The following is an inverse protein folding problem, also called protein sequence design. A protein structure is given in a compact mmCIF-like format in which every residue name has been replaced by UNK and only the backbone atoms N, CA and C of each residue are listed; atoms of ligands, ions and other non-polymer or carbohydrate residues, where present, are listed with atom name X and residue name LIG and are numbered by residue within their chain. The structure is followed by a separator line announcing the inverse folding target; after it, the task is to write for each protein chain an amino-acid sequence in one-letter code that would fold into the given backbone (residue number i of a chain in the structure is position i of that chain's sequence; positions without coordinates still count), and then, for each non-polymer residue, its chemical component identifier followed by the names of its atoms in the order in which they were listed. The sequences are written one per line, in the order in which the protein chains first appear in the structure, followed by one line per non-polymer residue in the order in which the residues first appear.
data_IF_145393990865
#
_entry.id   IF_145393990865
#
_cell.length_a   1.000
_cell.length_b   1.000
_cell.length_c   1.000
_cell.angle_alpha   90.00
_cell.angle_beta   90.00
_cell.angle_gamma   90.00
#
_symmetry.space_group_name_H-M   'P 1'
#
loop_
_entity.id
_entity.type
_entity.pdbx_description
1 polymer ?
#
# COMPACT_ATOMS: atom_id res chain seq x y z
N UNK A 1 10.02 7.93 28.71
CA UNK A 1 9.19 9.64 28.13
C UNK A 1 8.10 9.20 27.88
N UNK A 2 6.90 9.07 28.18
CA UNK A 2 5.66 8.64 27.82
C UNK A 2 5.32 9.16 26.20
N UNK A 3 4.68 8.59 25.25
CA UNK A 3 4.59 8.95 23.68
C UNK A 3 3.71 10.21 23.68
N UNK A 4 3.64 11.04 23.74
CA UNK A 4 2.33 11.71 23.35
C UNK A 4 1.70 11.92 22.32
N UNK A 5 1.88 11.00 21.24
CA UNK A 5 0.91 10.16 20.46
C UNK A 5 -0.26 9.12 21.24
N UNK A 6 -0.22 9.06 22.36
CA UNK A 6 -1.15 8.03 23.19
C UNK A 6 -1.40 8.52 24.50
N UNK A 7 -1.57 9.54 24.55
CA UNK A 7 -2.06 10.72 25.53
C UNK A 7 -3.66 10.14 25.49
N UNK A 8 -3.93 9.98 26.52
CA UNK A 8 -5.38 9.89 27.10
C UNK A 8 -5.59 8.14 26.47
N UNK A 9 -4.75 7.49 26.25
CA UNK A 9 -5.12 6.33 26.95
C UNK A 9 -3.86 5.62 27.93
N UNK A 10 -4.82 5.05 28.80
CA UNK A 10 -4.06 4.51 29.90
C UNK A 10 -4.57 3.26 30.19
N UNK A 11 -3.30 2.49 30.37
CA UNK A 11 -3.40 0.93 30.90
C UNK A 11 -2.83 0.61 32.63
N UNK A 12 -4.02 -0.03 32.99
CA UNK A 12 -3.81 -0.67 34.16
C UNK A 12 -2.29 -1.34 34.69
N UNK A 13 -1.68 -1.15 35.69
CA UNK A 13 -0.38 -1.84 35.46
C UNK A 13 -0.61 -3.65 35.65
N UNK A 14 -1.40 -4.14 36.55
CA UNK A 14 -1.84 -5.01 36.21
C UNK A 14 -2.39 -5.98 35.17
N UNK A 15 -3.18 -5.17 33.92
CA UNK A 15 -2.64 -5.47 33.00
C UNK A 15 -1.57 -5.94 32.09
N UNK A 16 -0.66 -4.81 32.28
CA UNK A 16 1.00 -5.02 31.95
C UNK A 16 1.63 -5.97 32.10
N UNK A 17 1.18 -6.42 33.81
CA UNK A 17 1.87 -7.35 34.10
C UNK A 17 1.25 -8.86 33.84
N UNK A 18 -0.08 -9.17 33.39
CA UNK A 18 -0.45 -10.12 32.64
C UNK A 18 -0.25 -10.45 31.61
N UNK A 19 0.36 -9.42 30.91
CA UNK A 19 0.88 -9.34 29.46
C UNK A 19 2.16 -9.90 29.70
N UNK A 20 2.48 -9.16 30.66
CA UNK A 20 4.18 -9.92 30.70
C UNK A 20 4.21 -11.31 30.94
N UNK A 21 3.34 -11.51 32.16
CA UNK A 21 3.61 -12.99 32.44
C UNK A 21 2.80 -13.95 31.22
N UNK A 22 2.28 -13.30 30.32
CA UNK A 22 1.49 -14.42 29.01
C UNK A 22 2.58 -14.29 27.91
N UNK A 23 3.04 -12.98 27.81
CA UNK A 23 3.78 -13.29 26.45
C UNK A 23 5.66 -13.71 26.79
N UNK A 24 5.51 -13.73 27.89
CA UNK A 24 7.03 -13.66 28.41
C UNK A 24 7.38 -14.60 29.34
N UNK A 25 6.01 -15.68 29.57
CA UNK A 25 5.99 -17.29 30.07
C UNK A 25 7.71 -17.76 30.17
N UNK A 26 8.21 -18.64 29.04
CA UNK A 26 9.24 -18.96 28.60
C UNK A 26 10.35 -18.39 29.34
N UNK A 27 10.49 -17.07 28.52
CA UNK A 27 11.61 -15.89 29.75
C UNK A 27 11.75 -16.17 30.91
N UNK A 28 10.48 -15.87 31.54
CA UNK A 28 10.14 -15.79 32.84
C UNK A 28 10.22 -16.96 34.06
N UNK A 29 9.96 -17.98 32.97
CA UNK A 29 9.99 -19.50 33.62
C UNK A 29 11.79 -20.25 33.69
N UNK A 30 12.45 -19.60 32.97
CA UNK A 30 13.95 -20.13 32.47
C UNK A 30 14.82 -20.32 33.92
N UNK A 31 15.00 -20.98 34.07
CA UNK A 31 15.73 -22.17 35.76
C UNK A 31 16.91 -21.44 35.74
N UNK A 32 17.90 -21.06 34.89
CA UNK A 32 19.08 -20.38 34.19
C UNK A 32 19.21 -18.67 34.13
N UNK A 33 19.86 -17.82 35.73
CA UNK A 33 19.19 -16.75 35.83
C UNK A 33 19.98 -16.01 34.82
N UNK A 34 21.05 -16.31 34.00
CA UNK A 34 21.65 -15.67 32.95
C UNK A 34 21.22 -15.91 31.65
N UNK A 35 20.61 -16.91 31.05
CA UNK A 35 19.43 -17.09 29.99
C UNK A 35 18.59 -16.59 29.96
N UNK A 36 17.97 -16.92 31.23
CA UNK A 36 16.94 -15.26 31.62
C UNK A 36 17.17 -14.44 31.57
N UNK A 37 17.77 -13.62 31.44
CA UNK A 37 18.79 -12.30 31.78
C UNK A 37 18.36 -11.96 30.03
N UNK A 38 19.16 -13.04 29.60
CA UNK A 38 19.57 -12.44 27.92
C UNK A 38 17.88 -12.75 27.15
N UNK A 39 17.23 -13.43 27.41
CA UNK A 39 15.64 -13.91 26.39
C UNK A 39 15.06 -12.43 27.11
N UNK A 40 14.81 -12.36 28.16
CA UNK A 40 14.37 -10.95 28.33
C UNK A 40 14.58 -10.00 28.16
N UNK A 41 15.88 -9.41 27.83
CA UNK A 41 16.71 -8.63 27.13
C UNK A 41 16.19 -8.46 25.66
N UNK A 42 16.49 -9.35 24.96
CA UNK A 42 16.00 -10.06 23.78
C UNK A 42 14.35 -9.56 23.50
N UNK A 43 13.48 -10.20 24.38
CA UNK A 43 12.20 -9.75 24.28
C UNK A 43 11.90 -8.08 24.70
N UNK A 44 12.29 -7.39 25.18
CA UNK A 44 12.46 -5.67 25.26
C UNK A 44 12.73 -5.50 23.85
N UNK A 45 13.38 -5.77 22.98
CA UNK A 45 14.17 -5.72 21.98
C UNK A 45 13.06 -5.27 20.97
N UNK A 46 12.53 -6.79 21.31
CA UNK A 46 11.32 -7.18 19.95
C UNK A 46 10.06 -6.24 20.64
N UNK A 47 9.70 -6.21 21.85
CA UNK A 47 8.67 -5.13 22.25
C UNK A 47 8.92 -3.83 22.13
N UNK A 48 9.85 -2.99 22.02
CA UNK A 48 10.05 -2.17 21.48
C UNK A 48 10.41 -2.05 19.76
N UNK A 49 10.84 -2.84 18.91
CA UNK A 49 10.09 -3.02 17.75
C UNK A 49 9.22 -3.33 17.88
N UNK A 50 7.85 -3.55 18.06
CA UNK A 50 6.45 -4.22 18.05
C UNK A 50 5.96 -3.02 17.88
N UNK A 51 6.10 -1.90 19.10
CA UNK A 51 5.69 -1.01 19.45
C UNK A 51 6.23 0.15 18.44
N UNK A 52 6.90 0.20 17.42
CA UNK A 52 7.45 1.00 16.60
C UNK A 52 6.50 0.32 15.28
N UNK A 53 6.03 -0.30 15.42
CA UNK A 53 5.71 -1.47 14.21
C UNK A 53 4.17 -0.71 13.93
N UNK A 54 3.41 -0.91 15.59
CA UNK A 54 1.96 -0.37 15.94
C UNK A 54 1.81 0.95 15.70
N UNK A 55 2.87 1.71 15.34
CA UNK A 55 3.35 3.41 15.75
C UNK A 55 2.75 3.54 14.14
N UNK A 56 3.88 2.94 13.21
CA UNK A 56 3.48 2.78 11.86
C UNK A 56 2.27 2.52 11.34
N UNK A 57 1.39 1.70 11.65
CA UNK A 57 0.53 0.82 11.63
C UNK A 57 -0.81 2.16 11.62
N UNK A 58 -0.54 2.82 13.02
CA UNK A 58 -1.51 3.86 13.58
C UNK A 58 -1.58 5.30 12.13
N UNK A 59 -0.65 5.16 11.99
CA UNK A 59 0.03 6.17 10.83
C UNK A 59 -0.40 6.00 9.13
N UNK A 60 -0.50 4.57 9.34
CA UNK A 60 -1.16 4.08 8.18
C UNK A 60 -2.96 4.29 7.82
N UNK A 61 -2.92 4.21 9.25
CA UNK A 61 -4.83 4.26 9.55
C UNK A 61 -5.23 5.64 9.24
N UNK A 62 -4.51 6.38 10.55
CA UNK A 62 -4.59 8.11 10.31
C UNK A 62 -4.35 8.46 8.18
N UNK A 63 -3.47 8.29 7.44
CA UNK A 63 -3.47 8.23 6.28
C UNK A 63 -4.72 7.97 5.59
N UNK A 64 -5.40 6.47 5.83
CA UNK A 64 -6.29 6.37 5.04
C UNK A 64 -7.71 6.92 5.07
N UNK A 65 -8.03 7.59 6.57
CA UNK A 65 -8.89 8.75 6.79
C UNK A 65 -8.59 9.96 6.27
N UNK A 66 -7.54 10.22 5.99
CA UNK A 66 -7.36 11.67 5.33
C UNK A 66 -7.62 11.23 3.37
N UNK A 67 -7.24 10.56 3.17
CA UNK A 67 -7.21 10.03 1.78
C UNK A 67 -8.96 9.72 1.35
N UNK A 68 -9.55 9.04 2.47
CA UNK A 68 -11.20 9.41 2.62
C UNK A 68 -12.00 10.44 2.74
N UNK A 69 -11.06 11.98 2.53
CA UNK A 69 -11.59 13.09 2.51
C UNK A 69 -11.71 13.71 3.45
N UNK A 70 -11.59 12.59 4.79
CA UNK A 70 -11.66 13.47 6.09
C UNK A 70 -10.72 14.66 6.38
N UNK A 71 -11.17 15.84 6.44
CA UNK A 71 -9.60 16.86 6.86
C UNK A 71 -9.11 16.59 8.56
N UNK A 72 -7.90 17.19 7.84
CA UNK A 72 -6.94 17.23 9.17
C UNK A 72 -7.18 17.51 10.24
N UNK A 73 -8.00 18.21 10.52
CA UNK A 73 -8.44 18.88 12.00
C UNK A 73 -8.94 18.00 12.17
N UNK A 74 -10.31 17.53 11.84
CA UNK A 74 -11.22 16.47 12.06
C UNK A 74 -10.95 15.28 12.71
N UNK A 75 -9.95 14.45 11.52
CA UNK A 75 -8.87 12.88 12.24
C UNK A 75 -7.60 13.89 13.67
N UNK A 76 -7.33 14.73 13.51
CA UNK A 76 -6.84 15.09 15.48
C UNK A 76 -7.62 15.17 16.30
N UNK A 77 -9.29 15.81 16.50
CA UNK A 77 -10.06 15.85 16.93
C UNK A 77 -10.83 14.34 17.30
N UNK A 78 -10.86 13.50 16.55
CA UNK A 78 -11.29 12.45 16.62
C UNK A 78 -10.87 11.50 17.06
N UNK A 79 -9.13 11.45 16.81
CA UNK A 79 -7.95 10.87 17.54
C UNK A 79 -7.64 10.83 18.99
N UNK A 80 -7.73 11.93 19.17
CA UNK A 80 -7.38 12.26 20.43
C UNK A 80 -5.96 12.64 20.32
N UNK A 81 -5.08 13.27 18.84
CA UNK A 81 -3.92 13.74 18.58
C UNK A 81 -3.85 15.27 19.52
N UNK A 82 -4.87 16.13 19.26
CA UNK A 82 -4.94 17.13 20.28
C UNK A 82 -4.31 18.06 18.77
N UNK A 83 -3.30 17.86 17.96
CA UNK A 83 -2.71 18.92 17.16
C UNK A 83 -2.58 17.54 16.12
N UNK A 84 -2.75 18.87 14.89
CA UNK A 84 -2.86 18.09 13.26
C UNK A 84 -1.31 18.09 13.22
N UNK A 85 0.08 18.94 13.63
CA UNK A 85 1.30 18.17 13.42
C UNK A 85 1.63 16.76 13.88
N UNK A 86 0.52 16.15 14.85
CA UNK A 86 1.22 14.71 15.35
C UNK A 86 0.40 13.81 14.38
N UNK A 87 -0.90 14.27 13.93
CA UNK A 87 -1.37 13.01 12.91
C UNK A 87 -0.10 13.21 11.53
N UNK A 88 0.32 14.16 10.86
CA UNK A 88 1.26 14.77 10.16
C UNK A 88 2.55 14.00 10.36
N UNK A 89 3.08 14.16 11.88
CA UNK A 89 4.23 13.08 11.87
C UNK A 89 4.45 11.76 12.06
N UNK A 90 3.05 11.08 12.88
CA UNK A 90 2.98 10.05 12.30
C UNK A 90 2.61 8.81 10.68
N UNK A 91 1.45 10.27 10.11
CA UNK A 91 1.94 9.38 8.84
C UNK A 91 3.36 9.63 8.21
N UNK A 92 3.87 10.41 8.38
CA UNK A 92 5.84 10.69 7.73
C UNK A 92 6.27 9.52 8.12
N UNK A 93 5.68 9.14 9.72
CA UNK A 93 6.88 8.27 10.06
C UNK A 93 6.39 6.50 9.53
N UNK A 94 5.01 6.33 9.30
CA UNK A 94 4.56 5.43 7.92
C UNK A 94 4.85 5.22 6.83
N UNK A 95 5.79 6.44 6.10
CA UNK A 95 6.00 6.68 4.70
C UNK A 95 4.75 6.85 3.95
N UNK A 96 3.75 7.14 4.46
CA UNK A 96 2.38 7.83 3.43
C UNK A 96 1.94 9.19 3.41
N UNK A 97 3.32 9.81 3.66
CA UNK A 97 3.11 11.48 3.26
C UNK A 97 2.68 11.72 1.67
N UNK A 98 3.54 11.03 0.43
CA UNK A 98 3.11 11.01 -0.68
C UNK A 98 2.26 10.72 -1.01
N UNK A 99 1.50 8.96 -0.22
CA UNK A 99 0.09 8.68 -0.81
C UNK A 99 -1.19 10.45 -0.17
N UNK A 100 -1.43 11.02 1.06
CA UNK A 100 -2.01 11.98 1.23
C UNK A 100 -1.58 13.26 0.30
N UNK A 101 -0.97 13.53 0.18
CA UNK A 101 -0.46 14.35 -0.89
C UNK A 101 -1.28 14.32 -2.31
N UNK A 102 -1.12 12.96 -2.80
CA UNK A 102 -1.89 12.70 -4.00
C UNK A 102 -3.00 12.73 -4.09
N UNK A 103 -3.83 12.10 -3.19
CA UNK A 103 -5.42 12.18 -2.48
C UNK A 103 -5.78 13.65 -2.83
N UNK A 104 -4.94 14.55 -2.33
CA UNK A 104 -5.22 15.56 -2.23
C UNK A 104 -5.64 16.94 -2.79
N UNK A 105 -4.53 16.68 -4.57
CA UNK A 105 -4.95 17.43 -5.15
C UNK A 105 -6.17 17.35 -6.44
N UNK A 106 -6.61 18.35 -6.66
CA UNK A 106 -8.09 18.36 -7.43
C UNK A 106 -7.17 17.68 -8.49
N UNK A 107 -8.64 16.76 -9.17
CA UNK A 107 -8.12 15.99 -10.24
C UNK A 107 -7.49 17.34 -11.53
N UNK A 108 -6.68 16.87 -12.81
CA UNK A 108 -6.03 17.91 -13.27
C UNK A 108 -6.97 18.43 -14.20
N UNK A 109 -7.13 19.87 -14.63
CA UNK A 109 -8.37 19.92 -15.75
C UNK A 109 -7.86 19.48 -16.99
N UNK A 110 -8.93 18.94 -17.18
CA UNK A 110 -8.81 18.19 -18.71
C UNK A 110 -8.22 19.16 -19.89
N UNK A 111 -7.46 19.45 -20.26
CA UNK A 111 -6.89 19.87 -21.33
C UNK A 111 -7.99 19.51 -22.24
N UNK A 112 -8.57 20.85 -22.38
CA UNK A 112 -9.20 21.72 -24.05
C UNK A 112 -8.22 21.37 -24.82
N UNK A 113 -9.39 20.34 -25.46
CA UNK A 113 -8.18 20.20 -27.18
C UNK A 113 -8.52 21.61 -27.67
N UNK A 114 -7.99 22.25 -27.95
CA UNK A 114 -7.99 23.83 -28.77
C UNK A 114 -8.62 23.09 -30.46
N UNK A 115 -9.74 23.61 -30.44
CA UNK A 115 -10.99 23.36 -31.96
C UNK A 115 -9.77 24.04 -32.60
N UNK A 116 -8.92 23.43 -33.53
CA UNK A 116 -8.23 24.27 -34.85
C UNK A 116 -9.37 24.56 -35.91
N UNK A 117 -10.23 25.96 -35.60
CA UNK A 117 -10.46 26.70 -36.93
C UNK A 117 -10.11 26.37 -38.49
N UNK A 118 -10.74 25.12 -38.50
CA UNK A 118 -10.67 24.71 -40.04
C UNK A 118 -11.64 25.59 -40.85
N UNK A 119 -11.59 26.16 -42.04
CA UNK A 119 -11.90 27.45 -42.88
C UNK A 119 -13.65 26.36 -43.52
N UNK A 120 -14.84 27.39 -42.97
CA UNK A 120 -15.98 27.13 -44.13
C UNK A 120 -15.08 27.05 -45.93
N UNK A 121 -15.07 26.37 -46.31
CA UNK A 121 -16.27 25.85 -47.74
C UNK A 121 -16.81 24.62 -48.73
N UNK A 122 -17.95 24.59 -49.32
CA UNK A 122 -18.86 24.01 -49.45
C UNK A 122 -19.65 22.77 -49.88
N UNK A 123 -20.29 21.83 -49.72
CA UNK A 123 -20.67 21.06 -50.22
C UNK A 123 -20.45 20.14 -50.64
N UNK A 124 -20.88 18.65 -50.36
CA UNK A 124 -21.75 17.84 -51.15
C UNK A 124 -22.53 16.92 -50.36
N UNK A 125 -23.89 16.55 -50.82
CA UNK A 125 -24.59 15.99 -49.90
C UNK A 125 -24.62 14.15 -50.35
N UNK A 126 -24.32 13.18 -49.47
CA UNK A 126 -24.93 11.71 -49.83
C UNK A 126 -25.25 11.46 -48.58
N UNK A 127 -26.39 10.76 -48.18
CA UNK A 127 -27.29 9.96 -47.28
C UNK A 127 -26.73 8.52 -46.74
N UNK A 128 -27.16 8.00 -45.47
CA UNK A 128 -27.26 6.85 -45.17
C UNK A 128 -26.49 6.63 -44.40
N UNK A 129 -27.09 6.52 -42.99
CA UNK A 129 -26.55 5.44 -41.84
C UNK A 129 -27.60 4.17 -42.64
N UNK A 130 -26.54 3.21 -42.94
CA UNK A 130 -27.17 2.03 -41.81
C UNK A 130 -26.10 1.27 -41.66
N UNK A 131 -26.08 0.78 -39.99
CA UNK A 131 -25.35 -0.10 -39.74
C UNK A 131 -25.97 -1.43 -40.02
N UNK A 132 -25.45 -2.86 -39.90
CA UNK A 132 -24.05 -3.81 -39.29
C UNK A 132 -23.73 -4.17 -40.60
N UNK A 133 -22.25 -5.25 -40.52
CA UNK A 133 -21.89 -6.11 -41.24
C UNK A 133 -21.13 -6.73 -40.92
N UNK A 134 -21.33 -8.44 -40.25
CA UNK A 134 -20.69 -9.29 -39.45
C UNK A 134 -19.17 -9.53 -40.52
N UNK A 135 -18.33 -9.38 -40.38
CA UNK A 135 -16.85 -10.89 -40.67
C UNK A 135 -15.78 -10.82 -39.65
N UNK A 136 -16.01 -11.58 -38.82
CA UNK A 136 -14.39 -12.23 -38.47
C UNK A 136 -13.96 -10.62 -36.97
N UNK A 137 -14.07 -9.99 -36.63
CA UNK A 137 -13.69 -9.18 -35.95
C UNK A 137 -13.84 -9.78 -34.29
N UNK A 138 -12.25 -9.72 -34.32
CA UNK A 138 -12.29 -10.14 -32.74
C UNK A 138 -12.70 -9.08 -31.67
N UNK A 139 -13.19 -9.46 -30.68
CA UNK A 139 -13.48 -8.55 -29.67
C UNK A 139 -12.41 -7.33 -29.35
N UNK A 140 -12.93 -6.27 -29.35
CA UNK A 140 -11.68 -5.41 -29.16
C UNK A 140 -11.39 -5.46 -27.03
N UNK A 141 -10.17 -4.82 -26.63
CA UNK A 141 -10.13 -4.94 -25.39
C UNK A 141 -11.26 -4.30 -24.28
N UNK A 142 -11.75 -3.27 -24.36
CA UNK A 142 -12.95 -2.45 -24.14
C UNK A 142 -13.85 -3.52 -24.10
N UNK A 143 -14.67 -4.10 -25.11
CA UNK A 143 -16.02 -4.89 -25.36
C UNK A 143 -15.79 -6.14 -24.26
N UNK A 144 -14.57 -6.71 -24.07
CA UNK A 144 -14.41 -7.92 -23.18
C UNK A 144 -14.59 -7.55 -21.46
N UNK A 145 -14.08 -5.84 -21.61
CA UNK A 145 -14.06 -5.61 -19.82
C UNK A 145 -15.97 -5.25 -19.40
N UNK A 146 -16.41 -4.62 -21.04
CA UNK A 146 -18.13 -4.62 -20.82
C UNK A 146 -18.56 -6.13 -20.49
N UNK A 147 -18.10 -6.67 -20.41
CA UNK A 147 -18.79 -8.45 -20.39
C UNK A 147 -18.18 -9.18 -19.55
N UNK A 148 -17.56 -8.75 -18.55
CA UNK A 148 -16.50 -9.35 -17.57
C UNK A 148 -15.12 -10.53 -17.79
N UNK A 149 -15.10 -9.92 -18.78
CA UNK A 149 -14.17 -11.31 -19.35
C UNK A 149 -12.39 -10.39 -19.52
N UNK A 150 -11.61 -11.61 -19.15
CA UNK A 150 -10.28 -10.71 -18.78
C UNK A 150 -9.58 -10.18 -20.19
N UNK A 151 -8.73 -8.87 -20.20
CA UNK A 151 -8.61 -8.02 -21.03
C UNK A 151 -7.44 -8.51 -22.05
N UNK A 152 -6.71 -9.63 -21.89
CA UNK A 152 -5.78 -10.37 -22.38
C UNK A 152 -6.46 -11.57 -23.43
N UNK A 153 -5.95 -11.42 -24.45
CA UNK A 153 -6.38 -12.74 -25.04
C UNK A 153 -5.27 -13.60 -24.97
N UNK A 154 -5.64 -14.61 -25.98
CA UNK A 154 -4.63 -15.91 -25.16
C UNK A 154 -3.33 -15.48 -25.51
N UNK A 155 -2.31 -15.33 -24.56
CA UNK A 155 -1.39 -15.84 -24.85
C UNK A 155 -0.45 -16.54 -25.52
N UNK A 156 0.23 -16.53 -26.77
CA UNK A 156 1.06 -17.69 -27.31
C UNK A 156 2.06 -17.99 -26.21
N UNK A 157 2.26 -19.10 -26.23
CA UNK A 157 2.91 -20.34 -25.34
C UNK A 157 4.60 -19.85 -25.89
N UNK A 158 5.00 -19.17 -24.92
CA UNK A 158 7.03 -19.08 -25.28
C UNK A 158 7.35 -20.37 -25.16
N UNK A 159 7.93 -20.69 -26.23
CA UNK A 159 8.64 -22.10 -25.91
C UNK A 159 9.74 -22.30 -24.55
N UNK A 160 9.99 -22.92 -23.97
CA UNK A 160 11.18 -23.50 -22.95
C UNK A 160 12.36 -23.39 -23.25
N UNK A 161 13.06 -22.70 -23.24
CA UNK A 161 14.39 -22.24 -23.69
C UNK A 161 15.49 -23.42 -22.88
N UNK A 162 15.97 -23.93 -23.94
CA UNK A 162 17.34 -25.09 -23.67
C UNK A 162 18.09 -25.23 -22.89
N UNK A 163 18.02 -25.95 -21.94
CA UNK A 163 19.14 -25.58 -20.83
C UNK A 163 20.35 -26.10 -21.60
N UNK A 164 21.56 -24.98 -21.38
CA UNK A 164 22.70 -24.61 -21.30
C UNK A 164 23.69 -25.76 -21.08
N UNK A 165 24.33 -26.81 -21.04
CA UNK A 165 25.44 -28.13 -21.33
C UNK A 165 26.35 -27.33 -20.02
N UNK A 166 26.73 -27.87 -18.62
CA UNK A 166 27.70 -27.84 -18.14
C UNK A 166 28.90 -28.22 -18.51
N UNK A 167 29.41 -27.07 -18.70
CA UNK A 167 30.93 -26.67 -19.06
C UNK A 167 31.55 -27.53 -17.67
N UNK A 168 32.58 -28.56 -17.70
CA UNK A 168 33.31 -29.60 -17.05
C UNK A 168 34.48 -29.11 -16.79
N UNK A 169 35.17 -28.42 -15.96
CA UNK A 169 36.50 -28.38 -15.97
C UNK A 169 37.55 -28.84 -14.97
N UNK A 170 38.25 -29.61 -15.47
CA UNK A 170 38.93 -30.42 -14.98
C UNK A 170 39.52 -30.01 -13.66
N UNK A 171 39.44 -30.73 -12.56
CA UNK A 171 40.50 -30.77 -11.28
C UNK A 171 42.21 -30.97 -11.85
N UNK A 172 42.96 -30.31 -12.08
CA UNK A 172 44.65 -30.80 -11.97
C UNK A 172 45.08 -31.27 -10.23
N UNK A 173 45.56 -31.70 -10.13
CA UNK A 173 46.03 -31.85 -9.14
C UNK A 173 47.68 -32.08 -9.20
N UNK A 174 48.43 -31.14 -8.63
CA UNK A 174 49.72 -31.02 -8.26
C UNK A 174 50.34 -31.01 -6.72
#
# INVERSE_FOLDING_TARGET
MTDPTTEGYTVAPEEVEAMVRNLCAYALGEPDPMQRYEDLTYQQVLFDGIAAALRRERGRALADLLVSGMPVAEVAAKTHLAAEARVRKLISLAGETERVKAAARPPAPAKAVKAAKAKEQPVDETTASPVPATDKRMLTSAERIALGLPADGPIPRAEPAKPAKPVRRRRAAA
#
